data_IF_863066466672
#
_entry.id   IF_863066466672
#
_cell.length_a   1.000
_cell.length_b   1.000
_cell.length_c   1.000
_cell.angle_alpha   90.00
_cell.angle_beta   90.00
_cell.angle_gamma   90.00
#
_symmetry.space_group_name_H-M   'P 1'
#
loop_
_entity.id
_entity.type
_entity.pdbx_description
1 polymer ?
#
# COMPACT_ATOMS: atom_id res chain seq x y z
N UNK A 1 -19.41 -5.18 3.82
CA UNK A 1 -18.51 -4.52 3.43
C UNK A 1 -17.34 -4.92 2.57
N UNK A 2 -17.18 -4.60 1.54
CA UNK A 2 -15.45 -4.89 0.92
C UNK A 2 -14.00 -5.49 1.13
N UNK A 3 -13.73 -6.24 1.69
CA UNK A 3 -12.21 -6.21 2.01
C UNK A 3 -11.22 -6.07 1.29
N UNK A 4 -10.18 -4.75 2.40
CA UNK A 4 -9.31 -4.17 1.47
C UNK A 4 -7.98 -4.99 2.26
N UNK A 5 -6.90 -5.01 1.06
CA UNK A 5 -5.39 -5.57 1.73
C UNK A 5 -4.31 -4.19 1.74
N UNK A 6 -3.45 -4.31 3.08
CA UNK A 6 -2.92 -3.73 3.00
C UNK A 6 -1.31 -4.14 2.55
N UNK A 7 -0.68 -3.77 2.22
CA UNK A 7 0.57 -4.15 1.61
C UNK A 7 2.06 -2.72 2.00
N UNK A 8 3.23 -3.44 2.66
CA UNK A 8 4.05 -2.43 3.12
C UNK A 8 5.10 -2.69 1.99
N UNK A 9 6.12 -1.64 1.65
CA UNK A 9 7.37 -1.73 1.10
C UNK A 9 8.21 -1.05 1.25
N UNK A 10 9.15 -1.69 1.55
CA UNK A 10 10.66 -1.12 2.60
C UNK A 10 11.54 0.11 1.87
N UNK A 11 11.68 0.77 1.94
CA UNK A 11 12.98 1.82 0.98
C UNK A 11 14.08 0.99 1.31
N UNK A 12 15.33 1.34 0.15
CA UNK A 12 16.66 0.48 0.28
C UNK A 12 17.48 1.23 1.12
N UNK A 13 17.33 2.83 0.72
CA UNK A 13 18.18 3.71 1.31
C UNK A 13 18.21 4.07 2.87
N UNK A 14 18.66 3.54 3.84
CA UNK A 14 18.47 4.62 4.96
C UNK A 14 18.82 5.73 5.44
N UNK A 15 16.88 6.05 5.72
CA UNK A 15 16.51 7.56 6.24
C UNK A 15 15.35 7.59 5.06
N UNK A 16 14.91 6.84 4.03
CA UNK A 16 13.28 7.10 3.79
C UNK A 16 12.62 6.03 4.29
N UNK A 17 11.34 6.72 4.46
CA UNK A 17 9.83 6.10 4.84
C UNK A 17 9.50 4.95 4.44
N UNK A 18 9.40 4.19 4.32
CA UNK A 18 8.55 2.78 3.96
C UNK A 18 7.40 3.74 3.58
N UNK A 19 6.77 2.79 2.41
CA UNK A 19 5.52 3.61 1.46
C UNK A 19 4.58 2.21 2.34
N UNK A 20 2.80 2.58 2.21
CA UNK A 20 1.99 1.55 1.81
C UNK A 20 1.28 1.90 1.13
N UNK A 21 0.23 0.49 0.80
CA UNK A 21 -0.81 0.45 -0.09
C UNK A 21 -1.89 0.17 0.56
N UNK A 22 -2.94 0.92 -0.31
CA UNK A 22 -4.17 -0.42 0.22
C UNK A 22 -4.94 -0.46 -0.86
N UNK A 23 -5.11 -1.84 -1.16
CA UNK A 23 -5.98 -2.36 -2.46
C UNK A 23 -7.01 -3.05 -2.37
N UNK A 24 -7.74 -3.54 -3.32
CA UNK A 24 -8.92 -4.83 -3.93
C UNK A 24 -8.22 -6.08 -2.96
N UNK A 25 -7.12 -6.48 -3.93
CA UNK A 25 -6.04 -7.33 -3.62
C UNK A 25 -4.37 -7.21 -4.04
N UNK A 26 -4.06 -8.09 -3.01
CA UNK A 26 -2.72 -8.17 -3.21
C UNK A 26 -2.30 -7.69 -4.65
N UNK A 27 -2.78 -8.81 -5.72
CA UNK A 27 -2.39 -8.34 -7.19
C UNK A 27 -2.47 -7.67 -7.78
N UNK A 28 -3.76 -6.69 -7.33
CA UNK A 28 -3.85 -5.26 -7.77
C UNK A 28 -2.78 -4.45 -7.50
N UNK A 29 -2.12 -4.37 -6.14
CA UNK A 29 -1.38 -3.36 -5.86
C UNK A 29 0.01 -3.70 -6.37
N UNK A 30 -0.25 -5.26 -6.92
CA UNK A 30 1.49 -6.14 -7.40
C UNK A 30 1.16 -5.52 -8.92
N UNK A 31 0.26 -5.50 -9.54
CA UNK A 31 0.14 -4.85 -10.96
C UNK A 31 0.38 -3.43 -11.13
N UNK A 32 0.36 -2.52 -10.29
CA UNK A 32 0.20 -0.99 -10.09
C UNK A 32 1.60 -0.71 -9.61
N UNK A 33 2.14 -1.83 -9.22
CA UNK A 33 4.02 -1.94 -9.05
C UNK A 33 4.69 -2.42 -10.71
N UNK A 34 6.03 -2.50 -10.78
CA UNK A 34 6.68 -2.76 -11.40
C UNK A 34 7.11 -4.14 -11.09
N UNK A 35 6.63 -5.46 -11.60
CA UNK A 35 6.51 -6.99 -10.97
C UNK A 35 6.52 -6.99 -9.75
N UNK A 36 6.07 -6.30 -8.54
CA UNK A 36 5.22 -6.75 -7.64
C UNK A 36 6.81 -6.15 -6.74
N UNK A 37 7.75 -5.31 -7.19
CA UNK A 37 9.10 -5.23 -6.81
C UNK A 37 9.90 -3.86 -6.77
N UNK A 38 8.91 -3.11 -7.48
CA UNK A 38 9.20 -1.49 -7.38
C UNK A 38 7.69 -0.54 -7.57
N UNK A 39 8.02 0.72 -6.46
CA UNK A 39 6.88 1.55 -7.50
C UNK A 39 7.93 3.23 -7.24
N UNK A 40 7.50 3.65 -8.21
CA UNK A 40 8.89 4.59 -8.51
C UNK A 40 10.16 4.32 -8.47
N UNK A 41 10.83 5.30 -6.93
CA UNK A 41 12.25 5.36 -6.71
C UNK A 41 12.70 3.64 -5.54
N UNK A 42 11.11 3.60 -5.20
CA UNK A 42 11.05 2.59 -3.84
C UNK A 42 11.20 1.07 -4.97
N UNK A 43 11.98 0.65 -4.67
CA UNK A 43 12.57 -0.57 -4.91
C UNK A 43 12.07 -1.79 -3.64
N UNK A 44 11.34 -2.78 -3.64
CA UNK A 44 11.14 -3.69 -3.05
C UNK A 44 12.18 -4.72 -2.40
N UNK A 45 12.51 -4.88 -1.17
CA UNK A 45 12.93 -5.64 -0.42
C UNK A 45 12.14 -6.94 0.14
N UNK A 46 10.94 -6.38 0.50
CA UNK A 46 9.99 -7.47 0.67
C UNK A 46 8.46 -6.96 0.98
N UNK A 47 7.44 -7.26 1.11
CA UNK A 47 5.86 -6.97 1.37
C UNK A 47 5.67 -7.80 2.47
N UNK A 48 5.17 -7.05 3.57
CA UNK A 48 4.20 -8.03 4.57
C UNK A 48 2.60 -7.35 4.21
N UNK A 49 1.84 -8.45 4.23
CA UNK A 49 0.60 -7.83 4.68
C UNK A 49 -0.25 -7.56 6.12
N UNK A 50 -0.29 -6.49 6.12
CA UNK A 50 -0.65 -5.75 7.75
C UNK A 50 -2.56 -5.92 7.62
N UNK A 51 -2.81 -5.54 9.27
CA UNK A 51 -4.20 -5.11 9.52
C UNK A 51 -4.34 -4.06 8.92
N UNK A 52 -5.52 -3.63 9.41
CA UNK A 52 -6.42 -2.15 8.74
C UNK A 52 -6.07 -1.34 10.43
N UNK A 53 -5.57 -2.16 11.44
CA UNK A 53 -5.89 -1.64 12.75
C UNK A 53 -4.53 -0.99 12.86
N UNK A 54 -3.39 -1.98 12.33
CA UNK A 54 -1.70 -1.86 12.38
C UNK A 54 -1.27 -1.00 11.52
N UNK A 55 -2.15 -0.53 10.40
CA UNK A 55 -1.82 0.75 9.51
C UNK A 55 -2.34 2.00 9.60
N UNK A 56 -3.23 1.80 10.53
CA UNK A 56 -4.28 3.17 11.69
C UNK A 56 -3.28 3.34 12.45
N UNK A 57 -2.46 2.73 13.30
CA UNK A 57 -1.62 3.14 14.44
C UNK A 57 -0.39 4.05 13.64
N UNK A 58 -0.20 3.69 12.00
CA UNK A 58 1.01 4.36 12.02
C UNK A 58 0.80 5.27 11.31
N UNK A 59 -0.18 6.09 11.49
CA UNK A 59 -1.18 7.60 11.03
C UNK A 59 -0.45 8.12 9.52
N UNK A 60 -0.69 6.76 8.82
CA UNK A 60 -0.41 7.30 7.50
C UNK A 60 -0.96 8.34 6.66
N UNK A 61 -0.35 9.04 5.95
CA UNK A 61 -1.06 10.04 5.07
C UNK A 61 -1.94 9.38 4.03
N UNK A 62 -3.22 10.12 3.36
CA UNK A 62 -4.19 9.59 2.66
C UNK A 62 -4.56 8.39 2.96
N UNK A 63 -4.50 8.03 4.12
CA UNK A 63 -4.89 6.78 4.57
C UNK A 63 -6.46 6.69 4.18
N UNK A 64 -7.21 7.41 5.05
CA UNK A 64 -8.52 7.69 5.01
C UNK A 64 -9.42 7.60 3.43
N UNK A 65 -9.14 8.92 2.62
CA UNK A 65 -8.63 8.75 1.13
C UNK A 65 -8.49 7.08 0.07
N UNK A 66 -7.40 6.83 0.27
CA UNK A 66 -6.81 5.69 0.34
C UNK A 66 -8.59 4.14 0.28
N UNK A 67 -8.41 4.23 1.61
CA UNK A 67 -9.85 3.03 1.61
C UNK A 67 -10.61 3.62 1.11
N UNK A 68 -10.92 4.47 1.19
CA UNK A 68 -12.50 5.07 0.32
C UNK A 68 -12.85 5.14 -1.01
N UNK A 69 -11.18 5.26 -1.63
CA UNK A 69 -11.21 5.40 -2.92
C UNK A 69 -11.21 3.54 -3.97
N UNK A 70 -10.45 2.66 -2.74
CA UNK A 70 -10.14 1.03 -3.02
C UNK A 70 -11.88 0.45 -2.75
N UNK A 71 -12.36 0.77 -1.51
CA UNK A 71 -13.68 0.32 -1.25
C UNK A 71 -15.07 1.23 -2.51
N UNK A 72 -14.71 2.13 -2.99
CA UNK A 72 -16.20 3.01 -3.51
C UNK A 72 -15.43 2.31 -5.29
N UNK A 73 -14.48 1.23 -5.65
CA UNK A 73 -13.93 0.59 -6.84
C UNK A 73 -13.33 2.43 -7.85
N UNK A 74 -13.01 3.73 -6.89
CA UNK A 74 -12.30 4.34 -7.50
C UNK A 74 -11.29 4.44 -8.39
N UNK A 75 -10.62 3.15 -7.75
CA UNK A 75 -9.24 2.75 -8.22
C UNK A 75 -8.82 1.58 -7.44
N UNK A 76 -7.99 0.62 -8.07
CA UNK A 76 -8.18 -0.92 -7.62
C UNK A 76 -6.49 -1.04 -6.61
N UNK A 77 -5.96 0.07 -6.50
CA UNK A 77 -4.86 0.42 -5.32
C UNK A 77 -4.40 1.97 -5.28
N UNK A 78 -4.28 2.03 -4.13
CA UNK A 78 -3.68 3.49 -3.36
C UNK A 78 -2.55 3.85 -2.84
N UNK A 79 -1.65 4.11 -2.84
CA UNK A 79 -0.53 4.69 -2.43
C UNK A 79 -1.00 5.58 -1.16
N UNK A 80 -0.58 4.69 0.24
CA UNK A 80 -0.88 5.57 1.80
C UNK A 80 0.48 5.62 1.79
N UNK A 81 0.87 6.78 2.83
CA UNK A 81 2.16 7.16 3.56
C UNK A 81 3.09 7.89 2.91
#
# INVERSE_FOLDING_TARGET
MKKVVFVRFVAKNYGDKDIYFAGDSLQSIMNDTKDGKSFGLYEFSSFTEVSEEEVRALRLEYFEKGLYAVRNNNCRSYLIG
#
